data_IF_988343109740
#
_entry.id   IF_988343109740
#
_cell.length_a   1.000
_cell.length_b   1.000
_cell.length_c   1.000
_cell.angle_alpha   90.00
_cell.angle_beta   90.00
_cell.angle_gamma   90.00
#
_symmetry.space_group_name_H-M   'P 1'
#
loop_
_entity.id
_entity.type
_entity.pdbx_description
1 polymer ?
#
# COMPACT_ATOMS: atom_id res chain seq x y z
N UNK A 1 -57.73 -45.47 -29.91
CA UNK A 1 -57.43 -44.71 -29.04
C UNK A 1 -56.66 -45.89 -27.67
N UNK A 2 -55.31 -46.07 -27.72
CA UNK A 2 -54.22 -47.00 -26.94
C UNK A 2 -54.03 -45.85 -25.69
N UNK A 3 -54.56 -46.86 -24.41
CA UNK A 3 -53.93 -46.87 -23.53
C UNK A 3 -52.13 -45.98 -22.74
N UNK A 4 -52.20 -45.05 -21.70
CA UNK A 4 -51.19 -44.32 -21.85
C UNK A 4 -50.07 -45.40 -21.01
N UNK A 5 -48.53 -45.49 -20.60
CA UNK A 5 -47.75 -46.63 -20.30
C UNK A 5 -47.98 -46.21 -19.15
N UNK A 6 -47.18 -47.25 -18.24
CA UNK A 6 -47.32 -46.80 -16.61
C UNK A 6 -46.24 -46.11 -15.90
N UNK A 7 -46.26 -45.20 -15.08
CA UNK A 7 -45.40 -44.04 -14.48
C UNK A 7 -44.46 -45.16 -13.73
N UNK A 8 -43.37 -45.11 -14.20
CA UNK A 8 -42.00 -45.25 -13.22
C UNK A 8 -41.41 -44.72 -12.43
N UNK A 9 -41.08 -45.18 -11.30
CA UNK A 9 -40.71 -44.44 -10.18
C UNK A 9 -39.19 -43.57 -10.63
N UNK A 10 -39.63 -42.29 -10.10
CA UNK A 10 -37.86 -41.48 -9.87
C UNK A 10 -37.13 -41.60 -9.23
N UNK A 11 -35.70 -41.57 -9.16
CA UNK A 11 -34.78 -41.59 -8.89
C UNK A 11 -34.71 -40.86 -7.67
N UNK A 12 -34.29 -40.84 -6.08
CA UNK A 12 -33.98 -40.09 -5.06
C UNK A 12 -33.14 -38.84 -5.11
N UNK A 13 -33.73 -38.10 -5.16
CA UNK A 13 -33.02 -36.58 -5.14
C UNK A 13 -31.65 -36.69 -4.31
N UNK A 14 -30.37 -35.76 -4.25
CA UNK A 14 -29.29 -35.95 -3.59
C UNK A 14 -29.56 -35.00 -2.39
N UNK A 15 -29.05 -35.26 -1.20
CA UNK A 15 -28.82 -34.78 0.21
C UNK A 15 -28.96 -32.69 -0.02
N UNK A 16 -29.74 -32.61 0.39
CA UNK A 16 -29.24 -31.03 0.39
C UNK A 16 -28.36 -30.60 1.71
N UNK A 17 -26.99 -30.61 1.98
CA UNK A 17 -26.12 -30.43 2.59
C UNK A 17 -26.51 -28.38 3.22
N UNK A 18 -27.42 -28.68 4.18
CA UNK A 18 -27.36 -27.31 4.99
C UNK A 18 -25.63 -26.68 5.76
N UNK A 19 -24.99 -26.24 5.64
CA UNK A 19 -24.17 -25.45 6.39
C UNK A 19 -24.70 -25.53 7.48
N UNK A 20 -24.36 -26.06 8.77
CA UNK A 20 -25.02 -26.28 9.97
C UNK A 20 -24.32 -24.84 10.36
N UNK A 21 -24.61 -23.21 10.69
CA UNK A 21 -24.55 -22.40 11.35
C UNK A 21 -24.03 -22.30 12.49
N UNK A 22 -23.14 -22.51 13.42
CA UNK A 22 -22.78 -21.84 14.80
C UNK A 22 -21.13 -21.74 15.17
N UNK A 23 -20.94 -20.54 13.68
CA UNK A 23 -19.86 -19.14 14.51
C UNK A 23 -20.36 -18.33 14.96
N UNK A 24 -20.32 -18.66 16.82
CA UNK A 24 -21.15 -17.49 17.50
C UNK A 24 -20.12 -16.31 17.73
N UNK A 25 -21.20 -14.99 17.63
CA UNK A 25 -20.27 -13.49 16.93
C UNK A 25 -20.89 -13.06 18.16
N UNK A 26 -19.45 -13.43 18.67
CA UNK A 26 -18.80 -11.98 19.49
C UNK A 26 -18.38 -11.14 19.23
N UNK A 27 -19.11 -10.01 18.89
CA UNK A 27 -18.65 -9.06 18.07
C UNK A 27 -18.24 -7.60 19.39
N UNK A 28 -17.40 -7.40 19.30
CA UNK A 28 -17.16 -6.17 19.89
C UNK A 28 -15.44 -5.69 18.97
N UNK A 29 -16.01 -3.98 18.58
CA UNK A 29 -15.02 -3.03 18.06
C UNK A 29 -13.65 -3.87 17.21
N UNK A 30 -13.23 -3.84 16.18
CA UNK A 30 -12.12 -4.02 15.47
C UNK A 30 -12.36 -3.67 14.04
N UNK A 31 -11.52 -2.84 13.75
CA UNK A 31 -11.36 -2.28 11.74
C UNK A 31 -11.27 -3.98 11.15
N UNK A 32 -11.86 -4.26 10.28
CA UNK A 32 -11.46 -5.66 9.51
C UNK A 32 -11.81 -5.34 8.50
N UNK A 33 -10.16 -5.17 8.34
CA UNK A 33 -9.74 -5.12 6.97
C UNK A 33 -9.51 -6.28 6.25
N UNK A 34 -10.79 -6.33 5.72
CA UNK A 34 -11.33 -7.87 4.96
C UNK A 34 -9.39 -8.14 3.90
N UNK A 35 -8.34 -8.73 4.87
CA UNK A 35 -7.66 -9.64 3.85
C UNK A 35 -7.95 -10.83 4.11
N UNK A 36 -8.19 -11.36 2.81
CA UNK A 36 -8.51 -12.45 2.08
C UNK A 36 -7.72 -13.32 2.09
N UNK A 37 -8.20 -14.28 3.16
CA UNK A 37 -7.05 -15.44 3.43
C UNK A 37 -6.29 -16.42 2.03
N UNK A 38 -7.00 -16.27 0.97
CA UNK A 38 -6.37 -16.59 -0.11
C UNK A 38 -5.76 -15.68 -1.24
N UNK A 39 -5.33 -14.76 -1.12
CA UNK A 39 -4.67 -13.80 -1.69
C UNK A 39 -3.27 -14.50 -2.02
N UNK A 40 -2.92 -14.00 -3.70
CA UNK A 40 -1.88 -14.79 -3.79
C UNK A 40 -0.58 -14.03 -3.70
N UNK A 41 0.74 -14.94 -2.72
CA UNK A 41 1.87 -14.22 -2.17
C UNK A 41 2.16 -12.95 -3.37
N UNK A 42 2.18 -11.62 -3.11
CA UNK A 42 3.39 -10.70 -3.38
C UNK A 42 4.84 -10.75 -3.29
N UNK A 43 4.91 -11.09 -4.87
CA UNK A 43 6.64 -11.27 -4.95
C UNK A 43 7.12 -10.14 -4.58
N UNK A 44 8.41 -11.01 -3.83
CA UNK A 44 9.08 -10.21 -3.07
C UNK A 44 10.03 -9.03 -3.82
N UNK A 45 9.90 -9.21 -5.26
CA UNK A 45 10.84 -7.84 -6.07
C UNK A 45 9.33 -6.75 -5.81
N UNK A 46 8.60 -7.05 -6.10
CA UNK A 46 7.29 -6.48 -6.08
C UNK A 46 7.64 -4.90 -4.93
N UNK A 47 7.12 -5.67 -3.36
CA UNK A 47 7.82 -5.49 -2.52
C UNK A 47 9.04 -4.17 -2.21
N UNK A 48 10.17 -5.19 -2.83
CA UNK A 48 11.14 -4.43 -2.59
C UNK A 48 11.36 -3.40 -3.79
N UNK A 49 10.84 -2.81 -4.94
CA UNK A 49 10.49 -2.14 -5.96
C UNK A 49 9.68 -0.85 -5.44
N UNK A 50 8.94 -0.80 -4.24
CA UNK A 50 7.86 0.02 -3.44
C UNK A 50 8.51 0.29 -2.41
N UNK A 51 9.48 -0.26 -1.79
CA UNK A 51 10.23 0.05 -0.77
C UNK A 51 10.95 1.05 -1.22
N UNK A 52 11.50 0.50 -2.61
CA UNK A 52 12.96 1.83 -3.41
C UNK A 52 12.37 2.80 -3.49
N UNK A 53 10.96 2.82 -4.10
CA UNK A 53 10.39 4.19 -5.06
C UNK A 53 9.87 4.84 -3.61
N UNK A 54 9.64 4.28 -2.74
CA UNK A 54 9.11 4.90 -1.28
C UNK A 54 10.48 6.06 -0.64
N UNK A 55 11.46 5.00 -0.66
CA UNK A 55 12.83 5.74 -0.42
C UNK A 55 12.95 7.29 -1.02
N UNK A 56 13.00 7.07 -2.73
CA UNK A 56 13.33 7.92 -3.15
C UNK A 56 12.20 8.93 -2.92
N UNK A 57 11.13 8.51 -3.54
CA UNK A 57 10.07 9.66 -2.58
C UNK A 57 10.50 10.87 -1.19
N UNK A 58 10.77 9.67 -0.28
CA UNK A 58 11.05 10.16 0.97
C UNK A 58 11.97 11.46 1.15
N UNK A 59 13.10 10.83 0.15
CA UNK A 59 14.39 11.66 -0.32
C UNK A 59 13.86 12.87 -0.73
N UNK A 60 13.31 12.96 -1.83
CA UNK A 60 12.50 14.08 -2.76
C UNK A 60 11.68 14.91 -1.76
N UNK A 61 10.87 14.35 -0.88
CA UNK A 61 9.96 15.46 0.14
C UNK A 61 10.83 15.72 1.44
N UNK A 62 11.49 14.99 1.51
CA UNK A 62 12.71 15.66 2.74
C UNK A 62 13.36 16.54 2.02
N UNK A 63 14.47 16.85 0.92
CA UNK A 63 14.71 17.63 0.45
C UNK A 63 14.13 18.95 -0.02
N UNK A 64 12.58 18.53 -0.59
CA UNK A 64 11.89 19.41 -0.78
C UNK A 64 11.25 20.60 0.58
N UNK A 65 11.15 20.08 2.25
CA UNK A 65 11.05 20.54 3.56
C UNK A 65 12.58 21.19 3.88
N UNK A 66 13.61 20.66 3.61
CA UNK A 66 14.80 21.15 3.76
C UNK A 66 15.23 22.18 2.94
N UNK A 67 14.91 22.70 1.85
CA UNK A 67 15.05 23.71 1.18
C UNK A 67 14.09 24.78 0.94
N UNK A 68 13.17 24.65 1.75
CA UNK A 68 12.25 25.66 2.33
C UNK A 68 12.58 27.01 2.96
N UNK A 69 12.38 28.32 2.31
CA UNK A 69 12.96 29.53 3.33
C UNK A 69 12.33 29.89 4.10
N UNK A 70 10.66 29.44 4.21
CA UNK A 70 10.00 30.24 5.08
C UNK A 70 9.11 29.23 5.90
N UNK A 71 9.13 29.76 7.32
CA UNK A 71 8.39 28.98 8.13
C UNK A 71 6.60 28.57 7.56
N UNK A 72 6.36 29.09 6.78
CA UNK A 72 4.98 29.32 6.81
C UNK A 72 4.94 27.90 5.24
N UNK A 73 6.21 28.12 4.39
CA UNK A 73 6.33 26.69 3.60
C UNK A 73 6.68 25.53 4.00
N UNK A 74 7.67 25.69 5.39
CA UNK A 74 7.35 24.38 5.91
C UNK A 74 6.69 23.81 6.66
N UNK A 75 5.92 24.46 7.52
CA UNK A 75 4.63 23.86 8.29
C UNK A 75 3.52 22.94 7.31
N UNK A 76 3.23 23.65 5.89
CA UNK A 76 2.61 22.92 4.62
C UNK A 76 3.19 21.43 4.85
N UNK A 77 4.33 21.74 4.07
CA UNK A 77 4.88 20.73 3.92
C UNK A 77 5.33 19.79 4.94
N UNK A 78 5.47 19.81 6.37
CA UNK A 78 5.56 18.93 7.81
C UNK A 78 3.98 18.32 7.19
N UNK A 79 3.05 19.17 7.55
CA UNK A 79 1.55 18.75 7.91
C UNK A 79 1.59 17.72 6.72
N UNK A 80 1.68 17.81 5.66
CA UNK A 80 1.26 16.72 4.51
C UNK A 80 2.39 15.71 4.59
N UNK A 81 4.05 15.81 4.71
CA UNK A 81 4.60 14.46 5.56
C UNK A 81 3.47 13.65 6.35
N UNK A 82 3.86 14.77 7.40
CA UNK A 82 2.69 13.55 8.81
C UNK A 82 2.00 12.85 8.16
N UNK A 83 0.99 13.48 7.68
CA UNK A 83 -0.47 12.84 7.24
C UNK A 83 -0.22 11.79 6.13
N UNK A 84 0.62 11.81 5.49
CA UNK A 84 0.84 10.66 4.64
C UNK A 84 2.19 9.41 4.91
N UNK A 85 2.76 9.98 5.79
CA UNK A 85 4.22 9.34 5.97
C UNK A 85 3.61 8.05 6.63
N UNK A 86 2.68 8.52 7.90
CA UNK A 86 2.57 6.96 8.56
C UNK A 86 1.47 5.92 7.37
N UNK A 87 0.72 6.66 6.38
CA UNK A 87 -0.38 5.79 5.71
C UNK A 87 1.30 4.71 4.23
N UNK A 88 2.44 5.39 3.93
CA UNK A 88 3.33 5.44 3.41
C UNK A 88 4.07 3.89 3.74
N UNK A 89 4.22 4.23 5.33
CA UNK A 89 4.91 3.00 6.18
C UNK A 89 4.37 1.72 6.32
N UNK A 90 2.93 2.14 6.74
CA UNK A 90 1.59 1.06 6.37
C UNK A 90 1.65 0.24 5.79
N UNK A 91 1.26 0.82 4.39
CA UNK A 91 1.52 0.35 2.96
C UNK A 91 2.86 -0.86 2.79
N UNK A 92 3.63 0.06 3.30
CA UNK A 92 5.05 -0.85 3.07
C UNK A 92 5.46 -1.78 3.79
N UNK A 93 4.77 -1.70 5.28
CA UNK A 93 4.93 -2.94 5.92
C UNK A 93 4.22 -3.88 5.66
N UNK A 94 2.78 -3.70 5.23
CA UNK A 94 1.96 -4.52 4.26
C UNK A 94 2.03 -5.27 3.50
N UNK A 95 2.78 -4.94 2.85
CA UNK A 95 3.32 -5.46 1.12
C UNK A 95 4.47 -6.81 1.84
N UNK A 96 5.36 -5.98 2.74
CA UNK A 96 6.48 -6.88 3.40
C UNK A 96 6.00 -8.11 4.11
N UNK A 97 5.00 -8.08 4.48
CA UNK A 97 4.39 -9.09 5.75
C UNK A 97 3.62 -9.87 4.47
N UNK A 98 2.81 -9.65 3.60
CA UNK A 98 2.64 -10.17 2.39
C UNK A 98 3.99 -11.17 1.62
N UNK A 99 4.65 -10.63 1.66
CA UNK A 99 5.52 -11.18 0.64
C UNK A 99 6.55 -11.91 1.72
N UNK A 100 5.99 -12.24 2.86
CA UNK A 100 6.54 -13.64 3.51
C UNK A 100 8.05 -13.41 3.83
N UNK A 101 8.62 -12.39 3.93
CA UNK A 101 9.56 -11.72 4.16
C UNK A 101 10.02 -12.00 5.69
N UNK A 102 11.63 -12.17 5.95
CA UNK A 102 12.04 -12.35 7.52
C UNK A 102 12.00 -10.99 8.21
N UNK A 103 11.47 -11.30 9.69
CA UNK A 103 11.02 -9.78 10.15
C UNK A 103 12.52 -8.94 10.48
N UNK A 104 13.97 -9.94 9.89
CA UNK A 104 15.38 -8.94 9.82
C UNK A 104 15.14 -8.24 8.78
N UNK A 105 14.52 -8.48 7.62
CA UNK A 105 13.85 -7.71 6.34
C UNK A 105 13.46 -6.54 6.63
N UNK A 106 12.31 -6.63 7.38
CA UNK A 106 11.54 -6.20 7.83
C UNK A 106 11.91 -4.53 8.36
N UNK A 107 12.50 -5.19 9.74
CA UNK A 107 13.28 -3.44 10.48
C UNK A 107 14.39 -3.32 9.65
N UNK A 108 14.54 -3.42 8.71
CA UNK A 108 16.12 -3.23 7.85
C UNK A 108 15.39 -2.08 6.59
N UNK A 109 14.26 -2.65 6.47
CA UNK A 109 13.37 -1.59 5.00
C UNK A 109 13.21 -0.56 5.64
N UNK A 110 12.05 -0.82 6.88
CA UNK A 110 11.08 0.01 7.17
C UNK A 110 12.09 1.23 8.43
N UNK A 111 13.83 0.68 8.51
CA UNK A 111 14.74 1.43 8.82
C UNK A 111 15.40 2.72 7.86
N UNK A 112 15.51 1.70 6.60
CA UNK A 112 15.80 2.53 5.65
C UNK A 112 14.69 4.00 4.61
N UNK A 113 13.32 3.81 4.89
CA UNK A 113 12.77 4.24 5.01
C UNK A 113 12.34 5.31 5.72
N UNK A 114 12.59 5.10 7.16
CA UNK A 114 12.66 6.17 7.95
C UNK A 114 14.08 6.83 7.83
N UNK A 115 15.19 6.50 7.82
CA UNK A 115 16.38 7.29 7.02
C UNK A 115 16.43 8.02 5.76
N UNK A 116 15.00 7.40 5.30
CA UNK A 116 15.13 8.70 3.93
C UNK A 116 14.73 9.93 3.88
N UNK A 117 14.26 10.00 5.11
CA UNK A 117 13.39 11.65 5.35
C UNK A 117 14.65 12.72 6.24
N UNK A 118 15.74 12.34 6.99
CA UNK A 118 16.39 12.94 7.50
C UNK A 118 17.93 13.16 6.34
N UNK A 119 17.86 12.35 5.67
CA UNK A 119 19.13 12.41 4.82
C UNK A 119 18.52 13.24 4.10
N UNK A 120 17.28 13.41 3.02
CA UNK A 120 16.43 14.27 2.68
C UNK A 120 16.27 15.87 2.73
N UNK A 121 16.40 15.81 4.14
CA UNK A 121 16.05 17.39 4.88
C UNK A 121 17.85 17.96 4.92
N UNK A 122 18.87 16.66 5.15
CA UNK A 122 20.41 17.30 4.88
C UNK A 122 20.37 17.64 3.41
N UNK A 123 19.99 16.82 2.40
CA UNK A 123 20.13 17.13 1.12
C UNK A 123 19.22 18.90 0.87
N UNK A 124 18.30 18.40 0.97
CA UNK A 124 17.60 19.83 0.76
C UNK A 124 17.89 21.20 1.52
N UNK A 125 18.81 21.29 2.56
CA UNK A 125 19.62 22.40 3.43
C UNK A 125 20.91 22.63 2.46
N UNK A 126 20.97 21.89 2.02
CA UNK A 126 22.30 22.09 1.39
C UNK A 126 21.85 22.57 -0.07
N UNK A 127 21.19 22.47 -0.94
CA UNK A 127 20.02 22.87 -2.37
C UNK A 127 19.40 23.81 -1.86
N UNK A 128 18.68 24.10 -0.62
CA UNK A 128 18.66 25.82 -0.19
C UNK A 128 19.29 27.20 -0.90
N UNK A 129 20.93 26.28 -0.81
CA UNK A 129 22.01 27.44 -0.59
C UNK A 129 22.22 27.41 -2.40
N UNK A 130 21.89 26.65 -2.77
CA UNK A 130 22.65 26.73 -4.35
C UNK A 130 21.62 26.92 -5.17
N UNK A 131 20.38 26.54 -5.15
CA UNK A 131 19.06 26.57 -6.19
C UNK A 131 18.34 27.97 -6.13
N UNK A 132 18.88 29.35 -5.94
CA UNK A 132 17.87 30.38 -5.77
C UNK A 132 16.94 30.47 -5.33
N UNK A 133 15.88 30.16 -4.18
CA UNK A 133 14.92 30.06 -3.91
C UNK A 133 13.80 29.02 -4.35
N UNK A 134 14.13 28.42 -5.96
CA UNK A 134 13.34 27.55 -6.58
C UNK A 134 13.35 25.93 -6.23
N UNK A 135 14.33 25.43 -5.42
CA UNK A 135 15.03 24.35 -4.96
C UNK A 135 13.67 23.45 -4.36
N UNK A 136 13.26 23.83 -3.59
CA UNK A 136 11.85 23.22 -2.56
C UNK A 136 10.53 22.55 -4.12
N UNK A 137 10.54 23.45 -4.47
CA UNK A 137 9.43 23.75 -5.40
C UNK A 137 9.72 22.66 -6.44
N UNK A 138 10.87 22.45 -7.35
CA UNK A 138 11.04 21.09 -8.09
C UNK A 138 11.14 19.73 -7.27
N UNK A 139 12.07 20.07 -6.30
CA UNK A 139 11.86 18.50 -5.54
C UNK A 139 10.53 18.41 -5.00
N UNK A 140 9.42 19.24 -4.46
CA UNK A 140 8.00 18.64 -4.80
C UNK A 140 7.61 18.52 -5.65
N UNK A 141 7.70 19.13 -6.25
CA UNK A 141 6.89 18.84 -8.07
C UNK A 141 7.63 16.90 -8.33
N UNK A 142 8.74 16.58 -8.18
CA UNK A 142 9.89 15.69 -8.25
C UNK A 142 8.96 14.44 -7.27
N UNK A 143 8.59 14.84 -6.41
CA UNK A 143 7.94 14.18 -5.11
C UNK A 143 6.92 13.93 -5.79
N UNK A 144 6.07 14.32 -6.09
CA UNK A 144 4.43 14.43 -6.30
C UNK A 144 5.00 13.29 -7.62
N UNK A 145 5.43 13.78 -8.82
CA UNK A 145 5.46 12.79 -10.01
C UNK A 145 6.07 11.35 -9.60
N UNK A 146 6.40 11.54 -8.73
CA UNK A 146 7.15 9.85 -8.26
C UNK A 146 5.91 9.71 -7.53
N UNK A 147 4.98 9.79 -6.50
CA UNK A 147 4.02 9.50 -6.20
C UNK A 147 2.76 8.85 -6.92
N UNK A 148 2.77 9.84 -8.18
CA UNK A 148 1.48 9.40 -9.09
C UNK A 148 2.34 8.15 -9.93
N UNK A 149 4.13 8.18 -10.14
CA UNK A 149 3.75 6.93 -10.92
C UNK A 149 4.02 5.16 -10.44
N UNK A 150 4.40 5.47 -9.28
CA UNK A 150 4.47 4.66 -8.20
C UNK A 150 2.72 4.35 -7.83
N UNK A 151 1.82 4.80 -7.73
CA UNK A 151 0.36 4.92 -7.82
C UNK A 151 -0.48 4.17 -8.86
N UNK A 152 0.37 4.55 -10.27
CA UNK A 152 0.03 4.07 -11.49
C UNK A 152 0.59 2.78 -12.17
N UNK A 153 1.94 2.44 -11.91
CA UNK A 153 2.30 1.79 -12.54
C UNK A 153 2.84 0.54 -11.22
N UNK A 154 2.62 0.63 -10.29
CA UNK A 154 3.04 -0.14 -9.14
C UNK A 154 1.90 -0.64 -8.21
N UNK A 155 1.07 0.86 -7.75
CA UNK A 155 0.02 0.00 -7.12
C UNK A 155 -1.54 -0.44 -8.44
N UNK A 156 -1.76 0.34 -8.98
CA UNK A 156 -2.91 -0.02 -9.98
C UNK A 156 -2.77 -1.14 -10.52
N UNK A 157 -1.37 -1.75 -11.12
CA UNK A 157 -2.38 -2.67 -12.05
C UNK A 157 -2.16 -3.96 -11.10
N UNK A 158 -1.68 -3.93 -9.79
CA UNK A 158 -1.75 -5.39 -8.71
C UNK A 158 -3.21 -5.11 -8.32
N UNK A 159 -4.33 -4.56 -7.94
CA UNK A 159 -5.20 -4.04 -7.82
C UNK A 159 -6.13 -4.75 -8.64
N UNK A 160 -6.06 -3.97 -9.80
CA UNK A 160 -7.08 -4.46 -10.82
C UNK A 160 -6.51 -5.80 -11.30
N UNK A 161 -5.77 -6.69 -11.38
CA UNK A 161 -5.33 -7.69 -11.33
C UNK A 161 -5.70 -8.57 -10.06
N UNK A 162 -6.19 -8.29 -9.19
CA UNK A 162 -7.03 -8.86 -8.05
C UNK A 162 -8.68 -8.82 -8.37
N UNK A 163 -8.91 -7.75 -8.50
CA UNK A 163 -10.23 -7.79 -8.71
C UNK A 163 -11.07 -7.92 -9.65
N UNK A 164 -9.99 -8.64 -10.83
CA UNK A 164 -10.65 -9.39 -12.50
C UNK A 164 -11.20 -10.58 -11.45
N UNK A 165 -11.28 -11.50 -10.51
CA UNK A 165 -11.74 -12.88 -10.28
C UNK A 165 -12.93 -12.49 -9.61
#
# INVERSE_FOLDING_TARGET
>A
VRPPPPSLPLPPLPPCDHPSSSASASACHGLSIFVDPKSPKLPFHTTLLLACALCVHSVLEGSAMGAQRTLTGTEDVMVAIAAHKGLAAYALGASIVESQASSKRFWVVVGLFSAASPLGIVVGMSLAQAAGGYGGAVMSALAAGTFLYVATMEVLPKELREGGR
#
